data_IF_116477694973
#
_entry.id   IF_116477694973
#
_cell.length_a   1.000
_cell.length_b   1.000
_cell.length_c   1.000
_cell.angle_alpha   90.00
_cell.angle_beta   90.00
_cell.angle_gamma   90.00
#
_symmetry.space_group_name_H-M   'P 1'
#
loop_
_entity.id
_entity.type
_entity.pdbx_description
1 polymer ?
#
# COMPACT_ATOMS: atom_id res chain seq x y z
N UNK A 1 15.07 19.54 -0.78
CA UNK A 1 14.56 19.09 0.50
C UNK A 1 15.86 20.66 1.57
N UNK A 2 15.71 20.80 2.99
CA UNK A 2 16.53 21.49 3.81
C UNK A 2 17.56 19.83 3.36
N UNK A 3 19.62 20.53 3.50
CA UNK A 3 20.50 19.74 3.51
C UNK A 3 20.04 18.94 5.12
N UNK A 4 19.49 16.85 4.97
CA UNK A 4 19.27 16.91 6.14
C UNK A 4 20.70 16.40 6.80
N UNK A 5 20.74 16.94 8.38
CA UNK A 5 22.33 17.06 9.03
C UNK A 5 22.12 15.52 9.04
N UNK A 6 23.37 15.08 8.75
CA UNK A 6 24.02 13.28 8.82
C UNK A 6 24.24 13.61 10.36
N UNK A 7 24.32 12.35 10.87
CA UNK A 7 25.12 11.64 12.65
C UNK A 7 26.30 11.31 11.60
N UNK A 8 27.46 12.13 12.48
CA UNK A 8 28.38 11.09 12.74
C UNK A 8 28.05 9.44 12.99
N UNK A 9 28.66 9.08 12.59
CA UNK A 9 29.17 7.35 12.63
C UNK A 9 29.29 6.96 13.68
N UNK A 10 29.07 5.87 14.75
CA UNK A 10 29.22 5.25 16.12
C UNK A 10 30.74 5.27 16.40
N UNK A 11 31.26 5.47 15.20
CA UNK A 11 32.96 4.90 15.34
C UNK A 11 33.52 6.32 16.03
N UNK A 12 33.29 7.71 15.09
CA UNK A 12 33.91 8.37 15.15
C UNK A 12 33.55 8.90 16.20
N UNK A 13 32.33 8.82 16.83
CA UNK A 13 31.59 9.43 17.91
C UNK A 13 32.16 8.88 19.54
N UNK A 14 32.50 7.25 19.09
CA UNK A 14 33.26 6.50 20.18
C UNK A 14 34.62 7.14 20.15
N UNK A 15 35.44 7.66 19.29
CA UNK A 15 36.43 7.61 19.16
C UNK A 15 36.52 9.38 20.02
N UNK A 16 35.56 10.49 19.49
CA UNK A 16 35.69 11.50 20.06
C UNK A 16 35.43 11.82 21.18
N UNK A 17 34.24 11.15 21.70
CA UNK A 17 33.49 11.13 23.39
C UNK A 17 34.41 10.27 24.01
N UNK A 18 36.01 9.40 23.82
CA UNK A 18 36.69 8.62 24.48
C UNK A 18 36.14 7.32 25.31
N UNK A 19 37.37 7.04 25.98
CA UNK A 19 36.82 5.70 27.14
C UNK A 19 35.83 5.98 28.47
N UNK A 20 35.88 7.84 28.41
CA UNK A 20 35.19 8.31 29.91
C UNK A 20 33.89 8.33 29.59
N UNK A 21 33.11 7.83 28.48
CA UNK A 21 31.56 7.77 27.91
C UNK A 21 31.28 7.23 28.54
N UNK A 22 32.22 5.22 28.12
CA UNK A 22 31.98 4.36 28.68
C UNK A 22 31.13 4.51 30.20
N UNK A 23 31.56 5.26 31.59
CA UNK A 23 31.45 5.60 32.33
C UNK A 23 30.11 6.09 32.78
N UNK A 24 29.40 7.06 31.56
CA UNK A 24 28.43 7.75 31.90
C UNK A 24 27.10 6.75 31.31
N UNK A 25 27.70 5.84 30.20
CA UNK A 25 26.77 5.42 29.33
C UNK A 25 25.53 4.23 30.18
N UNK A 26 25.77 3.77 31.33
CA UNK A 26 24.70 3.10 31.75
C UNK A 26 23.26 4.24 32.26
N UNK A 27 23.35 5.10 33.01
CA UNK A 27 22.80 6.24 32.86
C UNK A 27 21.96 7.26 31.94
N UNK A 28 23.22 7.20 30.65
CA UNK A 28 22.76 8.20 29.72
C UNK A 28 21.44 6.81 28.77
N UNK A 29 21.76 5.85 28.62
CA UNK A 29 21.01 4.81 28.37
C UNK A 29 19.48 4.44 28.74
N UNK A 30 19.42 4.85 29.88
CA UNK A 30 17.78 5.17 30.98
C UNK A 30 17.31 6.26 30.01
N UNK A 31 17.90 7.30 30.01
CA UNK A 31 17.88 8.84 29.36
C UNK A 31 17.30 8.66 28.17
N UNK A 32 18.21 8.17 27.17
CA UNK A 32 18.48 7.81 25.66
C UNK A 32 18.00 6.79 25.28
N UNK A 33 16.98 5.90 24.75
CA UNK A 33 16.61 4.84 24.57
C UNK A 33 16.58 4.20 23.27
N UNK A 34 16.05 3.73 22.19
CA UNK A 34 16.21 3.76 20.86
C UNK A 34 14.65 4.71 20.56
N UNK A 35 14.08 4.86 21.16
CA UNK A 35 12.89 5.57 21.05
C UNK A 35 12.67 6.46 21.94
N UNK A 36 12.26 7.49 21.60
CA UNK A 36 11.80 8.80 22.57
C UNK A 36 10.51 7.99 23.72
N UNK A 37 9.77 9.50 24.30
CA UNK A 37 8.69 8.74 25.67
C UNK A 37 7.30 9.05 24.63
N UNK A 38 7.25 9.55 23.87
CA UNK A 38 5.92 9.06 22.44
C UNK A 38 6.38 7.89 21.89
N UNK A 39 7.17 7.12 21.72
CA UNK A 39 7.51 6.00 21.37
C UNK A 39 8.27 6.27 19.72
N UNK A 40 8.53 7.30 19.09
CA UNK A 40 9.12 7.86 18.30
C UNK A 40 11.12 7.64 17.82
N UNK A 41 11.11 6.78 16.36
CA UNK A 41 12.16 6.46 16.40
C UNK A 41 13.19 8.06 15.47
N UNK A 42 13.43 8.23 15.88
CA UNK A 42 13.85 9.83 15.65
C UNK A 42 15.35 9.82 14.90
N UNK A 43 15.79 10.59 13.87
CA UNK A 43 17.01 10.26 12.81
C UNK A 43 17.51 11.45 13.59
N UNK A 44 19.12 11.79 13.54
CA UNK A 44 19.84 12.86 14.05
C UNK A 44 19.06 13.95 13.91
N UNK A 45 18.61 14.34 12.49
CA UNK A 45 17.85 15.63 11.84
C UNK A 45 16.97 16.31 12.93
N UNK A 46 15.90 15.02 13.36
CA UNK A 46 15.09 15.36 14.46
C UNK A 46 15.40 15.26 15.34
N UNK A 47 16.17 14.14 16.42
CA UNK A 47 16.80 14.12 17.32
C UNK A 47 17.40 15.31 18.14
N UNK A 48 18.09 15.95 16.94
CA UNK A 48 18.74 17.59 17.60
C UNK A 48 18.18 17.75 18.28
N UNK A 49 16.80 18.49 17.85
CA UNK A 49 15.87 19.33 17.76
C UNK A 49 15.08 19.30 19.95
N UNK A 50 15.33 18.12 19.92
CA UNK A 50 14.87 17.30 21.20
C UNK A 50 15.52 17.37 22.15
N UNK A 51 16.84 17.17 22.32
CA UNK A 51 17.32 17.78 23.27
C UNK A 51 17.65 18.69 24.53
N UNK A 52 17.27 18.37 25.40
CA UNK A 52 17.60 19.20 26.47
C UNK A 52 18.31 19.91 26.49
N UNK A 53 18.28 21.62 26.80
CA UNK A 53 19.35 22.68 26.81
C UNK A 53 20.27 22.42 28.12
N UNK A 54 21.56 22.61 27.38
CA UNK A 54 23.17 22.05 28.55
C UNK A 54 23.05 20.41 28.01
N UNK A 55 22.78 19.72 27.96
CA UNK A 55 22.46 18.46 27.81
C UNK A 55 23.67 18.07 26.30
N UNK A 56 24.99 17.16 26.12
CA UNK A 56 25.73 16.90 25.30
C UNK A 56 24.90 16.33 23.89
N UNK A 57 24.96 16.70 23.31
CA UNK A 57 23.62 15.84 21.70
C UNK A 57 24.60 14.42 21.34
N UNK A 58 26.03 14.62 21.47
CA UNK A 58 26.59 13.69 21.33
C UNK A 58 26.45 12.37 21.90
N UNK A 59 26.81 12.79 23.08
CA UNK A 59 26.55 11.83 24.22
C UNK A 59 25.36 10.87 24.10
N UNK A 60 24.29 11.81 24.00
CA UNK A 60 22.73 10.94 23.99
C UNK A 60 22.46 10.88 23.18
N UNK A 61 23.06 11.07 21.73
CA UNK A 61 23.06 10.17 20.10
C UNK A 61 24.12 8.92 20.58
N UNK A 62 24.93 8.77 20.78
CA UNK A 62 25.64 7.89 20.97
C UNK A 62 25.06 6.62 22.12
N UNK A 63 24.60 7.53 23.20
CA UNK A 63 23.47 6.33 24.24
C UNK A 63 22.75 6.04 23.65
N UNK A 64 21.70 6.49 22.49
CA UNK A 64 20.25 6.00 21.57
C UNK A 64 20.77 5.31 20.49
N UNK A 65 22.66 5.49 19.96
CA UNK A 65 23.05 4.12 18.89
C UNK A 65 23.33 2.83 19.81
N UNK A 66 23.73 2.89 21.19
CA UNK A 66 23.77 1.57 21.81
C UNK A 66 22.72 1.14 21.87
N UNK A 67 21.76 1.64 22.59
CA UNK A 67 20.40 1.62 23.06
C UNK A 67 19.19 0.78 21.50
N UNK A 68 20.04 0.79 20.50
CA UNK A 68 19.20 0.72 19.24
C UNK A 68 20.47 -0.73 18.93
N UNK A 69 21.58 -0.73 19.23
CA UNK A 69 22.39 -2.02 18.50
C UNK A 69 21.90 -3.08 19.16
N UNK A 70 21.42 -2.94 21.02
CA UNK A 70 21.28 -4.40 21.84
C UNK A 70 19.85 -4.87 21.49
N UNK A 71 19.31 -4.19 19.89
CA UNK A 71 17.75 -5.02 20.15
C UNK A 71 17.96 -5.08 17.73
N UNK A 72 19.15 -4.52 17.73
CA UNK A 72 19.58 -4.82 16.21
C UNK A 72 19.69 -6.23 15.47
N UNK A 73 18.77 -6.67 14.46
CA UNK A 73 18.49 -7.37 13.00
C UNK A 73 19.42 -7.40 12.33
N UNK A 74 20.40 -7.81 11.98
CA UNK A 74 21.32 -8.07 10.57
C UNK A 74 20.96 -8.55 9.79
N UNK A 75 20.62 -7.92 8.26
CA UNK A 75 19.94 -8.65 7.41
C UNK A 75 21.20 -9.16 6.31
N UNK A 76 22.40 -9.60 6.57
CA UNK A 76 23.65 -10.02 6.16
C UNK A 76 24.11 -9.87 4.78
N UNK A 77 22.43 -10.74 4.10
CA UNK A 77 22.76 -11.10 2.48
C UNK A 77 22.08 -9.69 1.83
N UNK A 78 21.37 -8.89 2.58
CA UNK A 78 20.84 -7.67 2.10
C UNK A 78 22.57 -6.23 1.94
N UNK A 79 23.19 -6.42 0.78
CA UNK A 79 23.96 -5.69 1.07
C UNK A 79 24.10 -4.41 0.65
N UNK A 80 24.02 -2.99 1.00
CA UNK A 80 24.17 -1.89 0.66
C UNK A 80 25.14 -1.76 -0.36
N UNK A 81 25.14 -0.39 -0.91
CA UNK A 81 26.07 -0.34 -2.28
C UNK A 81 27.14 0.23 -2.50
N UNK A 82 27.62 -0.02 -1.17
CA UNK A 82 29.35 -0.36 -0.92
C UNK A 82 29.91 -1.72 -0.69
N UNK A 83 29.14 -2.82 -0.92
CA UNK A 83 29.17 -3.76 -1.10
C UNK A 83 29.90 -4.43 0.73
N UNK A 84 30.20 -3.32 1.66
CA UNK A 84 30.92 -3.60 2.84
C UNK A 84 29.64 -3.52 3.97
N UNK A 85 28.72 -2.99 3.87
CA UNK A 85 27.90 -2.96 4.58
C UNK A 85 26.35 -3.46 4.25
N UNK A 86 25.92 -3.86 5.05
CA UNK A 86 24.88 -4.79 4.72
C UNK A 86 23.72 -3.51 6.03
N UNK A 87 22.08 -3.71 5.41
CA UNK A 87 20.95 -3.46 6.19
C UNK A 87 20.62 -4.53 7.45
N UNK A 88 20.22 -3.32 8.19
CA UNK A 88 19.79 -3.48 9.55
C UNK A 88 18.17 -3.24 10.00
N UNK A 89 17.93 -3.89 10.65
CA UNK A 89 16.59 -3.19 11.48
C UNK A 89 16.49 -3.63 12.80
N UNK A 90 15.67 -2.72 13.87
CA UNK A 90 15.16 -3.09 15.06
C UNK A 90 13.56 -3.34 15.05
N UNK A 91 13.31 -3.92 16.61
CA UNK A 91 11.90 -3.69 16.41
C UNK A 91 11.60 -3.26 18.23
N UNK A 92 11.47 -2.24 18.21
CA UNK A 92 11.17 -1.19 19.44
C UNK A 92 9.61 -1.60 19.87
N UNK A 93 9.58 -1.47 21.38
CA UNK A 93 8.00 -1.76 21.98
C UNK A 93 6.87 -0.88 20.69
N UNK A 94 7.31 0.08 21.13
CA UNK A 94 6.25 1.10 20.26
C UNK A 94 6.16 0.75 18.97
N UNK A 95 7.16 0.40 18.08
CA UNK A 95 7.28 -0.67 16.33
C UNK A 95 5.89 -1.72 16.75
N UNK A 96 6.58 -2.72 17.67
CA UNK A 96 6.02 -4.13 18.04
C UNK A 96 4.42 -3.45 18.08
N UNK A 97 3.89 -2.82 18.91
CA UNK A 97 2.81 -2.43 19.36
C UNK A 97 1.66 -1.87 18.12
N UNK A 98 2.46 -1.41 16.91
CA UNK A 98 2.23 -0.80 15.86
C UNK A 98 2.02 -2.33 14.86
N UNK A 99 2.99 -2.96 15.09
CA UNK A 99 2.97 -4.36 14.12
C UNK A 99 1.71 -5.46 14.71
N UNK A 100 1.45 -5.33 15.96
CA UNK A 100 0.07 -6.16 16.83
C UNK A 100 -1.09 -5.14 16.73
N UNK A 101 -1.27 -3.95 16.12
CA UNK A 101 -2.55 -3.34 15.90
C UNK A 101 -2.82 -3.96 14.69
N UNK A 102 -1.94 -3.94 13.63
CA UNK A 102 -2.04 -4.12 12.31
C UNK A 102 -2.90 -5.90 12.52
N UNK A 103 -2.02 -6.16 13.31
CA UNK A 103 -2.47 -7.88 13.00
C UNK A 103 -3.73 -8.49 13.51
N UNK A 104 -4.32 -7.25 14.72
CA UNK A 104 -5.49 -7.33 15.24
C UNK A 104 -6.64 -7.14 14.73
N UNK A 105 -6.31 -6.15 13.71
CA UNK A 105 -6.78 -5.56 12.92
C UNK A 105 -7.44 -6.64 11.50
N UNK A 106 -6.36 -7.01 10.78
CA UNK A 106 -6.07 -7.69 9.63
C UNK A 106 -6.24 -9.13 9.89
N UNK A 107 -5.68 -9.82 10.85
CA UNK A 107 -6.03 -11.47 11.16
C UNK A 107 -7.12 -11.40 11.91
N UNK A 108 -8.53 -10.75 12.08
CA UNK A 108 -9.59 -10.99 12.47
C UNK A 108 -10.67 -11.58 11.36
N UNK A 109 -9.93 -12.65 10.58
CA UNK A 109 -10.46 -13.04 9.40
C UNK A 109 -11.67 -13.95 9.40
N UNK A 110 -11.67 -14.34 11.06
CA UNK A 110 -13.32 -14.92 11.78
C UNK A 110 -14.15 -14.23 12.01
N UNK A 111 -13.89 -12.63 12.47
CA UNK A 111 -14.66 -11.73 13.13
C UNK A 111 -15.31 -11.32 11.32
N UNK A 112 -14.51 -10.51 11.01
CA UNK A 112 -15.12 -10.36 9.65
C UNK A 112 -16.17 -11.33 8.64
N UNK A 113 -15.77 -12.67 8.44
CA UNK A 113 -16.13 -13.66 7.91
C UNK A 113 -17.60 -14.56 8.55
N UNK A 114 -17.63 -13.55 10.27
CA UNK A 114 -18.77 -14.20 11.00
C UNK A 114 -19.94 -12.82 10.41
N UNK A 115 -19.00 -11.74 10.33
CA UNK A 115 -20.30 -10.31 9.76
C UNK A 115 -20.42 -10.93 8.37
N UNK A 116 -21.84 -11.43 8.27
CA UNK A 116 -23.09 -11.14 6.87
C UNK A 116 -22.64 -10.65 6.09
N UNK A 117 -21.99 -9.67 6.34
CA UNK A 117 -22.11 -8.64 5.65
C UNK A 117 -20.74 -8.70 4.40
N UNK A 118 -19.72 -9.54 4.67
CA UNK A 118 -18.50 -9.52 3.84
C UNK A 118 -18.45 -11.51 3.72
N UNK A 119 -19.29 -12.24 4.00
CA UNK A 119 -19.15 -13.67 4.04
C UNK A 119 -19.97 -13.82 2.54
N UNK A 120 -21.09 -12.92 2.54
CA UNK A 120 -21.81 -13.43 1.31
C UNK A 120 -21.13 -12.60 0.30
N UNK A 121 -19.94 -13.79 -0.74
CA UNK A 121 -18.71 -14.07 -1.55
C UNK A 121 -18.95 -12.75 -2.59
N UNK A 122 -20.30 -11.69 -2.32
CA UNK A 122 -20.07 -10.80 -3.97
C UNK A 122 -19.84 -9.13 -3.19
N UNK A 123 -20.22 -9.17 -2.06
CA UNK A 123 -20.24 -7.74 -1.26
C UNK A 123 -18.14 -7.72 -1.34
N UNK A 124 -17.63 -8.41 -0.62
CA UNK A 124 -16.33 -8.58 -0.71
C UNK A 124 -15.68 -8.20 -1.66
N UNK A 125 -16.39 -8.99 -2.48
CA UNK A 125 -15.56 -8.55 -4.15
C UNK A 125 -15.81 -7.14 -5.04
N UNK A 126 -16.64 -6.54 -4.41
CA UNK A 126 -17.38 -5.46 -4.72
C UNK A 126 -16.12 -4.68 -3.76
N UNK A 127 -15.75 -4.34 -3.18
CA UNK A 127 -14.58 -3.71 -2.28
C UNK A 127 -13.34 -4.07 -2.29
N UNK A 128 -12.88 -5.36 -2.92
CA UNK A 128 -11.82 -5.87 -3.86
C UNK A 128 -11.29 -4.85 -4.73
N UNK A 129 -12.63 -4.46 -5.87
CA UNK A 129 -12.77 -3.93 -7.18
C UNK A 129 -12.37 -2.71 -7.08
N UNK A 130 -13.22 -2.14 -6.14
CA UNK A 130 -12.59 -0.67 -5.93
C UNK A 130 -11.27 0.04 -5.38
N UNK A 131 -11.36 -0.75 -4.67
CA UNK A 131 -9.86 -0.48 -3.79
C UNK A 131 -8.68 -0.65 -4.29
N UNK A 132 -8.51 -1.89 -5.20
CA UNK A 132 -7.80 -2.42 -6.25
C UNK A 132 -7.45 -1.85 -7.17
N UNK A 133 -8.39 -0.83 -7.66
CA UNK A 133 -8.88 0.15 -8.76
C UNK A 133 -8.15 1.50 -8.16
N UNK A 134 -8.51 2.07 -6.86
CA UNK A 134 -8.01 2.88 -6.31
C UNK A 134 -6.55 2.93 -6.32
N UNK A 135 -5.85 2.01 -6.00
CA UNK A 135 -4.54 1.85 -5.41
C UNK A 135 -3.65 2.03 -7.27
N UNK A 136 -4.01 0.97 -7.94
CA UNK A 136 -4.18 1.19 -9.72
C UNK A 136 -4.03 2.60 -9.73
N UNK A 137 -5.18 3.56 -9.73
CA UNK A 137 -5.03 4.84 -9.68
C UNK A 137 -4.29 5.65 -9.21
N UNK A 138 -3.74 5.56 -7.92
CA UNK A 138 -2.94 6.50 -6.64
C UNK A 138 -1.55 6.19 -7.51
N UNK A 139 -1.02 4.61 -7.45
CA UNK A 139 0.12 4.40 -7.31
C UNK A 139 0.68 4.52 -9.06
N UNK A 140 0.07 5.46 -9.92
CA UNK A 140 0.21 5.48 -10.99
C UNK A 140 0.53 6.95 -11.00
N UNK A 141 -0.17 7.85 -10.66
CA UNK A 141 -0.10 9.35 -10.55
C UNK A 141 0.92 9.39 -9.91
N UNK A 142 1.26 8.18 -8.26
CA UNK A 142 2.24 8.46 -7.97
C UNK A 142 3.69 8.65 -8.83
N UNK A 143 3.82 7.83 -9.63
CA UNK A 143 5.00 8.01 -10.56
C UNK A 143 4.50 9.08 -12.32
N UNK A 144 3.92 9.88 -12.10
CA UNK A 144 3.49 11.03 -12.31
C UNK A 144 2.29 10.87 -14.28
N UNK A 145 1.40 10.09 -13.99
CA UNK A 145 0.24 9.67 -14.49
C UNK A 145 -0.62 10.85 -14.47
N UNK A 146 -1.04 11.66 -15.48
CA UNK A 146 -1.61 12.75 -15.56
C UNK A 146 -2.89 12.38 -15.94
N UNK A 147 -4.04 11.86 -14.92
CA UNK A 147 -5.42 11.51 -15.32
C UNK A 147 -6.02 11.59 -14.75
N UNK A 148 -7.42 12.04 -14.83
CA UNK A 148 -8.40 12.28 -13.35
C UNK A 148 -8.82 11.33 -12.54
N UNK A 149 -9.03 11.25 -11.58
CA UNK A 149 -9.40 9.49 -10.82
C UNK A 149 -10.72 9.15 -11.42
N UNK A 150 -12.07 10.40 -11.90
CA UNK A 150 -13.45 10.47 -12.49
C UNK A 150 -12.82 9.58 -13.82
N UNK A 151 -11.73 9.71 -14.64
CA UNK A 151 -11.66 9.20 -16.14
C UNK A 151 -10.76 8.12 -15.95
N UNK A 152 -9.78 7.99 -15.10
CA UNK A 152 -9.22 6.56 -14.59
C UNK A 152 -10.26 5.60 -13.88
N UNK A 153 -10.79 6.23 -13.16
CA UNK A 153 -12.35 5.05 -12.82
C UNK A 153 -12.99 4.09 -13.84
N UNK A 154 -13.57 5.32 -14.56
CA UNK A 154 -14.66 5.02 -15.66
C UNK A 154 -13.84 3.83 -16.62
N UNK A 155 -12.61 4.73 -16.88
CA UNK A 155 -11.81 2.99 -17.98
C UNK A 155 -11.79 1.86 -17.61
N UNK A 156 -11.00 1.78 -15.81
CA UNK A 156 -11.26 0.54 -15.43
C UNK A 156 -12.14 -0.27 -14.99
N UNK A 157 -13.33 0.36 -14.82
CA UNK A 157 -14.89 -0.33 -14.83
C UNK A 157 -15.73 -0.40 -16.29
N UNK A 158 -15.35 0.03 -17.31
CA UNK A 158 -16.24 0.22 -18.92
C UNK A 158 -14.68 -0.95 -19.56
N UNK A 159 -14.17 -1.33 -18.67
CA UNK A 159 -13.22 -2.10 -19.56
C UNK A 159 -12.44 -1.53 -21.12
N UNK A 160 -12.70 0.02 -21.36
CA UNK A 160 -12.34 0.63 -22.39
C UNK A 160 -10.89 0.14 -22.64
N UNK A 161 -10.40 0.57 -23.64
CA UNK A 161 -9.70 1.01 -24.06
C UNK A 161 -8.57 2.22 -23.62
N UNK A 162 -7.09 2.15 -23.02
CA UNK A 162 -6.32 3.18 -22.64
C UNK A 162 -6.42 4.09 -23.65
N UNK A 163 -6.55 5.31 -24.01
CA UNK A 163 -6.72 6.46 -25.14
C UNK A 163 -4.80 6.95 -24.90
N UNK A 164 -4.24 7.50 -24.35
CA UNK A 164 -3.40 7.90 -23.93
C UNK A 164 -1.96 7.14 -22.99
N UNK A 165 -1.06 7.10 -22.60
CA UNK A 165 -0.04 7.15 -21.93
C UNK A 165 -0.19 6.44 -20.41
N UNK A 166 -0.96 8.28 -19.88
CA UNK A 166 -1.23 8.06 -18.39
C UNK A 166 -2.47 6.97 -18.16
N UNK A 167 -3.28 7.15 -18.82
CA UNK A 167 -4.06 5.79 -18.82
C UNK A 167 -3.85 4.29 -18.94
N UNK A 168 -2.99 4.41 -19.89
CA UNK A 168 -2.42 3.07 -19.90
C UNK A 168 -1.34 2.65 -18.67
N UNK A 169 -0.58 3.47 -17.90
CA UNK A 169 0.35 3.35 -16.73
C UNK A 169 -0.77 2.57 -16.01
N UNK A 170 -1.62 3.54 -15.72
CA UNK A 170 -3.10 3.37 -14.86
C UNK A 170 -3.59 1.58 -14.88
N UNK A 171 -4.11 1.41 -16.39
CA UNK A 171 -4.11 0.24 -16.69
C UNK A 171 -3.90 -0.64 -16.50
N UNK A 172 -2.28 -0.89 -16.99
CA UNK A 172 -1.12 -1.52 -16.85
C UNK A 172 -1.08 -1.72 -14.45
N UNK A 173 -1.07 -0.54 -13.90
CA UNK A 173 -0.63 -1.12 -12.40
C UNK A 173 -1.99 -1.57 -12.07
N UNK A 174 -3.22 -1.53 -12.70
CA UNK A 174 -4.38 -2.39 -12.09
C UNK A 174 -4.02 -4.07 -12.41
N UNK A 175 -3.80 -4.16 -14.03
CA UNK A 175 -3.04 -5.36 -14.30
C UNK A 175 -2.02 -6.46 -13.75
N UNK A 176 -1.31 -5.27 -13.14
CA UNK A 176 -0.17 -5.64 -12.13
C UNK A 176 -0.47 -6.31 -10.97
N UNK A 177 -1.50 -5.53 -10.12
CA UNK A 177 -2.28 -5.99 -9.16
C UNK A 177 -2.97 -7.03 -8.94
N UNK A 178 -3.44 -7.48 -9.84
CA UNK A 178 -4.03 -8.99 -10.54
C UNK A 178 -2.91 -10.04 -10.49
N UNK A 179 -1.92 -9.39 -11.64
CA UNK A 179 -1.00 -10.71 -11.86
C UNK A 179 -0.39 -10.80 -10.02
N UNK A 180 -0.03 -9.86 -9.19
CA UNK A 180 0.19 -10.43 -7.91
C UNK A 180 -0.56 -11.09 -7.00
N UNK A 181 -1.79 -11.00 -7.03
CA UNK A 181 -3.08 -12.03 -6.37
C UNK A 181 -2.80 -13.36 -6.70
N UNK A 182 -2.81 -13.39 -8.73
CA UNK A 182 -3.05 -14.71 -9.64
C UNK A 182 -1.29 -15.56 -8.91
N UNK A 183 -0.03 -15.19 -8.78
CA UNK A 183 0.97 -15.60 -8.73
C UNK A 183 1.19 -14.96 -7.08
N UNK A 184 0.17 -15.00 -6.23
CA UNK A 184 0.64 -15.08 -4.64
C UNK A 184 1.43 -16.34 -3.39
N UNK A 185 1.10 -17.55 -4.73
CA UNK A 185 1.33 -18.86 -4.24
C UNK A 185 2.83 -18.86 -4.41
N UNK A 186 3.18 -18.81 -5.49
CA UNK A 186 4.75 -19.02 -6.02
C UNK A 186 5.57 -18.76 -5.29
N UNK A 187 7.25 -18.68 -5.26
CA UNK A 187 7.96 -18.26 -4.78
C UNK A 187 8.97 -17.30 -5.64
N UNK A 188 8.91 -16.24 -5.00
CA UNK A 188 9.36 -15.06 -5.65
C UNK A 188 10.65 -15.64 -6.50
N UNK A 189 11.04 -15.21 -7.51
CA UNK A 189 11.78 -15.15 -8.59
C UNK A 189 12.28 -14.46 -9.25
N UNK A 190 13.68 -14.02 -9.80
CA UNK A 190 13.62 -12.82 -10.52
C UNK A 190 12.98 -12.43 -12.05
N UNK A 191 12.72 -13.97 -12.14
CA UNK A 191 11.86 -14.13 -13.58
C UNK A 191 10.45 -13.43 -13.33
N UNK A 192 9.89 -13.73 -11.98
CA UNK A 192 8.53 -13.44 -11.83
C UNK A 192 8.80 -11.73 -11.58
N UNK A 193 10.24 -11.29 -11.01
CA UNK A 193 10.23 -9.89 -10.82
C UNK A 193 9.61 -8.82 -12.23
N UNK A 194 11.03 -9.47 -13.24
CA UNK A 194 10.96 -9.22 -14.53
C UNK A 194 9.57 -8.97 -15.05
N UNK A 195 8.41 -10.08 -14.38
CA UNK A 195 7.36 -10.33 -15.44
C UNK A 195 6.21 -9.22 -15.23
N UNK A 196 6.80 -8.89 -13.74
CA UNK A 196 5.36 -7.70 -13.28
C UNK A 196 6.16 -7.02 -13.37
N UNK A 197 7.10 -6.31 -13.65
CA UNK A 197 8.35 -5.42 -14.31
C UNK A 197 7.32 -4.98 -15.40
N UNK A 198 7.23 -5.96 -16.63
CA UNK A 198 7.25 -6.12 -17.92
C UNK A 198 5.09 -5.67 -18.03
N UNK A 199 4.37 -6.05 -17.16
CA UNK A 199 3.22 -5.72 -17.20
C UNK A 199 3.13 -4.14 -16.54
N UNK A 200 4.07 -4.10 -15.31
CA UNK A 200 3.94 -2.52 -15.30
C UNK A 200 4.09 -1.57 -16.52
N UNK A 201 5.13 -1.97 -17.13
CA UNK A 201 5.31 -0.76 -17.75
C UNK A 201 4.87 -1.19 -19.51
N UNK A 202 4.05 -2.10 -19.99
CA UNK A 202 3.65 -2.43 -21.09
C UNK A 202 3.17 -1.12 -21.64
N UNK A 203 3.77 -0.54 -23.44
CA UNK A 203 3.18 0.58 -23.99
C UNK A 203 3.50 1.74 -23.38
N UNK A 204 4.39 1.91 -21.99
CA UNK A 204 4.06 3.00 -20.88
C UNK A 204 5.88 3.24 -20.14
N UNK A 205 6.70 2.76 -20.64
CA UNK A 205 7.92 2.89 -20.49
C UNK A 205 8.70 4.38 -20.71
N UNK A 206 9.65 4.58 -20.07
CA UNK A 206 10.25 6.20 -20.31
C UNK A 206 11.42 5.58 -20.33
N UNK A 207 12.49 6.62 -20.51
CA UNK A 207 14.24 6.71 -20.51
C UNK A 207 14.64 5.37 -21.09
N UNK A 208 14.41 5.88 -22.31
CA UNK A 208 14.74 4.28 -23.59
C UNK A 208 14.50 2.87 -23.12
N UNK A 209 14.23 2.72 -22.04
CA UNK A 209 14.37 1.38 -20.84
C UNK A 209 13.07 -0.22 -21.32
N UNK A 210 13.55 -0.88 -21.79
CA UNK A 210 12.86 -1.99 -21.94
C UNK A 210 12.10 -2.76 -20.86
N UNK A 211 11.20 -3.15 -21.22
CA UNK A 211 9.79 -3.74 -20.53
C UNK A 211 10.43 -5.15 -20.05
N UNK A 212 10.69 -5.24 -18.73
CA UNK A 212 11.03 -6.74 -18.60
C UNK A 212 12.49 -7.28 -18.04
N UNK A 213 12.89 -6.12 -18.45
CA UNK A 213 14.39 -5.59 -18.68
C UNK A 213 15.90 -4.93 -17.91
N UNK A 214 16.26 -5.55 -16.86
CA UNK A 214 17.47 -5.06 -15.82
C UNK A 214 18.11 -4.35 -16.69
N UNK A 215 18.34 -2.73 -16.01
CA UNK A 215 19.01 -2.26 -17.00
C UNK A 215 20.58 -2.02 -17.01
N UNK A 216 21.27 -1.91 -18.05
CA UNK A 216 22.91 -1.79 -18.60
C UNK A 216 23.20 -0.82 -18.08
N UNK A 217 23.45 0.20 -17.48
CA UNK A 217 24.27 0.92 -16.93
C UNK A 217 23.95 1.66 -16.30
N UNK A 218 24.62 2.67 -15.31
CA UNK A 218 24.50 3.89 -14.54
C UNK A 218 23.74 5.07 -14.44
N UNK A 219 23.41 5.02 -15.97
CA UNK A 219 22.63 6.84 -15.96
C UNK A 219 21.68 6.83 -15.58
N UNK A 220 20.93 6.64 -14.02
CA UNK A 220 20.25 6.42 -13.19
C UNK A 220 20.05 6.80 -11.92
N UNK A 221 19.90 7.73 -11.61
CA UNK A 221 19.31 9.01 -10.55
C UNK A 221 18.21 8.81 -9.56
N UNK A 222 17.77 8.60 -8.48
CA UNK A 222 16.62 8.10 -7.92
C UNK A 222 16.46 10.34 -7.49
N UNK A 223 15.22 10.49 -8.45
CA UNK A 223 15.35 11.83 -7.81
C UNK A 223 13.77 12.18 -6.55
N UNK A 224 14.10 12.85 -5.45
CA UNK A 224 13.12 12.74 -4.74
C UNK A 224 11.91 14.03 -5.70
N UNK A 225 10.87 14.80 -5.07
CA UNK A 225 9.62 15.03 -5.14
C UNK A 225 10.41 17.15 -6.00
N UNK A 226 11.07 17.14 -5.50
CA UNK A 226 12.36 18.37 -6.00
C UNK A 226 13.18 18.36 -7.37
N UNK A 227 13.16 16.92 -7.64
CA UNK A 227 14.30 16.91 -8.93
C UNK A 227 15.58 16.86 -8.68
N UNK A 228 16.00 16.62 -7.10
CA UNK A 228 16.68 16.62 -6.78
C UNK A 228 17.78 15.26 -6.59
N UNK A 229 19.16 14.78 -6.79
CA UNK A 229 19.19 13.68 -6.61
C UNK A 229 19.28 13.14 -5.05
N UNK A 230 18.06 11.79 -5.02
CA UNK A 230 18.37 11.44 -3.71
C UNK A 230 18.73 10.39 -3.20
N UNK A 231 19.04 9.93 -4.44
CA UNK A 231 19.84 8.59 -4.01
C UNK A 231 20.89 8.18 -5.61
N UNK A 232 21.89 7.79 -5.10
CA UNK A 232 22.48 7.07 -6.38
C UNK A 232 22.76 5.52 -6.04
N UNK A 233 21.77 5.05 -7.09
CA UNK A 233 21.61 2.84 -7.41
C UNK A 233 23.04 2.40 -6.98
N UNK A 234 22.76 1.18 -6.75
CA UNK A 234 23.84 0.46 -6.56
C UNK A 234 24.57 0.04 -8.00
N UNK A 235 25.73 -0.23 -8.22
CA UNK A 235 26.29 -0.64 -10.08
C UNK A 235 25.02 -1.72 -10.19
N UNK A 236 24.98 -1.36 -11.88
CA UNK A 236 24.13 -2.07 -12.69
C UNK A 236 24.82 -3.75 -12.81
N UNK A 237 25.85 -3.86 -12.67
CA UNK A 237 26.80 -5.51 -12.73
C UNK A 237 26.48 -5.83 -11.19
N UNK A 238 26.09 -5.28 -9.79
CA UNK A 238 25.72 -6.08 -9.01
C UNK A 238 23.46 -6.30 -8.74
N UNK A 239 23.10 -6.16 -9.68
CA UNK A 239 21.53 -5.94 -9.96
C UNK A 239 21.04 -7.18 -9.81
N UNK A 240 21.75 -8.32 -10.14
CA UNK A 240 21.56 -9.44 -10.28
C UNK A 240 21.94 -10.16 -8.82
N UNK A 241 22.91 -10.54 -8.16
CA UNK A 241 23.33 -10.70 -7.21
C UNK A 241 22.19 -9.87 -5.81
N UNK A 242 22.04 -8.87 -5.71
CA UNK A 242 21.14 -8.13 -4.93
C UNK A 242 19.61 -8.84 -5.46
N UNK A 243 18.58 -8.59 -6.64
CA UNK A 243 17.89 -9.34 -6.91
C UNK A 243 18.00 -10.81 -6.08
N UNK A 244 18.89 -11.99 -6.79
CA UNK A 244 18.79 -13.06 -6.18
C UNK A 244 19.15 -13.03 -4.40
N UNK A 245 19.54 -12.38 -3.88
CA UNK A 245 19.39 -12.01 -2.11
C UNK A 245 18.25 -11.63 -2.10
N UNK A 246 16.96 -10.77 -2.61
CA UNK A 246 15.95 -10.03 -2.27
C UNK A 246 14.99 -11.41 -2.45
N UNK A 247 15.16 -12.22 -3.43
CA UNK A 247 14.41 -12.97 -3.71
C UNK A 247 14.28 -14.34 -2.45
N UNK A 248 15.82 -14.70 -2.43
CA UNK A 248 16.26 -15.89 -1.33
C UNK A 248 15.75 -15.27 0.09
N UNK A 249 16.01 -13.86 0.54
CA UNK A 249 15.05 -13.33 1.58
C UNK A 249 13.28 -13.60 1.63
N UNK A 250 13.10 -13.19 0.79
CA UNK A 250 11.44 -13.50 0.32
C UNK A 250 11.18 -14.74 0.64
N UNK A 251 12.06 -16.01 0.19
CA UNK A 251 11.45 -17.05 0.06
C UNK A 251 11.79 -18.24 1.49
N UNK A 252 12.84 -17.22 2.62
CA UNK A 252 13.06 -18.10 3.21
C UNK A 252 11.87 -18.23 4.72
N UNK A 253 11.48 -19.28 4.63
CA UNK A 253 10.43 -19.91 5.35
C UNK A 253 10.84 -19.55 7.28
N UNK A 254 10.34 -18.68 7.86
CA UNK A 254 11.07 -18.52 9.37
C UNK A 254 9.89 -17.93 9.86
N UNK A 255 9.12 -19.24 10.88
CA UNK A 255 7.84 -19.05 11.51
C UNK A 255 8.28 -18.54 13.06
N UNK A 256 9.55 -18.58 13.44
CA UNK A 256 10.35 -18.51 14.47
C UNK A 256 10.02 -19.79 15.73
N UNK A 257 8.59 -20.82 15.09
CA UNK A 257 8.56 -22.00 15.74
C UNK A 257 9.58 -22.83 15.61
N UNK A 258 10.45 -22.93 14.56
CA UNK A 258 10.91 -24.20 14.39
C UNK A 258 12.64 -23.59 14.08
N UNK A 259 12.86 -22.42 13.87
CA UNK A 259 13.85 -21.54 13.89
C UNK A 259 14.34 -20.51 14.86
N UNK A 260 15.24 -20.23 15.50
CA UNK A 260 15.07 -19.13 16.68
C UNK A 260 14.71 -17.78 15.64
N UNK A 261 14.77 -17.76 14.91
CA UNK A 261 14.63 -16.45 13.96
C UNK A 261 13.05 -15.80 13.49
N UNK A 262 12.42 -15.09 13.99
CA UNK A 262 11.35 -14.37 13.21
C UNK A 262 11.24 -13.06 12.49
N UNK A 263 11.23 -12.87 11.46
CA UNK A 263 11.05 -11.81 11.20
C UNK A 263 9.35 -11.78 10.71
N UNK A 264 8.76 -10.46 11.15
CA UNK A 264 6.98 -10.27 11.01
C UNK A 264 6.84 -10.08 9.64
N UNK A 265 6.49 -10.72 8.78
CA UNK A 265 5.74 -10.80 7.74
C UNK A 265 5.28 -9.00 7.07
N UNK A 266 4.87 -8.14 7.66
CA UNK A 266 4.81 -7.03 6.93
C UNK A 266 5.96 -6.01 7.06
N UNK A 267 7.19 -6.72 7.77
CA UNK A 267 8.05 -6.15 8.24
C UNK A 267 9.01 -6.92 7.29
N UNK A 268 8.75 -8.00 6.72
CA UNK A 268 9.48 -8.67 5.96
C UNK A 268 8.92 -7.89 3.79
N UNK A 269 8.04 -7.42 3.88
CA UNK A 269 7.26 -6.79 2.82
C UNK A 269 7.57 -5.75 2.93
N UNK A 270 7.50 -4.73 3.82
CA UNK A 270 8.37 -3.39 3.64
C UNK A 270 10.04 -3.46 3.31
N UNK A 271 10.67 -4.40 4.23
CA UNK A 271 12.07 -4.47 3.10
C UNK A 271 12.05 -4.69 2.09
N UNK A 272 11.22 -5.80 1.49
CA UNK A 272 11.28 -5.96 -0.06
C UNK A 272 10.87 -5.05 -0.91
N UNK A 273 9.76 -4.36 -0.19
CA UNK A 273 9.72 -2.82 -0.79
C UNK A 273 10.85 -1.69 -1.29
N UNK A 274 11.64 -1.52 0.03
CA UNK A 274 12.85 -0.65 -0.04
C UNK A 274 13.66 -1.56 -0.96
N UNK A 275 14.26 -2.52 -1.10
CA UNK A 275 14.91 -3.33 -1.35
C UNK A 275 14.92 -2.84 -3.16
N UNK A 276 13.70 -2.93 -3.78
CA UNK A 276 13.54 -3.02 -5.16
C UNK A 276 13.29 -1.25 -5.62
N UNK A 277 13.11 -0.21 -4.54
CA UNK A 277 13.48 0.82 -4.51
C UNK A 277 14.91 1.47 -4.73
N UNK A 278 15.75 0.42 -3.76
CA UNK A 278 17.20 1.55 -3.95
C UNK A 278 17.67 0.66 -4.63
N UNK A 279 17.53 -0.75 -5.26
CA UNK A 279 18.36 -1.34 -5.58
C UNK A 279 18.42 -0.72 -7.05
N UNK A 280 16.91 -0.02 -7.40
CA UNK A 280 17.07 0.54 -8.80
C UNK A 280 16.84 -0.59 -9.91
N UNK A 281 16.48 -2.01 -10.29
CA UNK A 281 16.80 -2.96 -11.15
C UNK A 281 16.46 -2.21 -12.65
N UNK A 282 15.44 -1.16 -12.87
CA UNK A 282 15.01 -1.25 -14.13
C UNK A 282 15.15 0.87 -14.30
N UNK A 283 14.88 0.99 -15.70
CA UNK A 283 15.63 2.08 -16.22
C UNK A 283 13.47 3.10 -15.73
N UNK A 284 12.92 2.17 -15.92
CA UNK A 284 11.25 2.89 -15.34
C UNK A 284 10.67 2.06 -14.65
N UNK A 285 9.50 2.02 -13.85
CA UNK A 285 8.80 1.46 -13.38
C UNK A 285 9.24 0.40 -11.93
N UNK A 286 10.45 0.92 -11.55
CA UNK A 286 10.79 0.44 -10.15
C UNK A 286 9.41 0.85 -8.89
N UNK A 287 9.24 1.91 -8.75
CA UNK A 287 8.08 2.09 -7.73
C UNK A 287 6.98 1.53 -7.87
N UNK A 288 6.28 0.84 -9.16
CA UNK A 288 5.01 0.25 -9.37
C UNK A 288 5.70 -1.04 -8.98
N UNK A 289 6.53 -1.45 -9.73
CA UNK A 289 7.12 -2.91 -9.28
C UNK A 289 7.17 -3.08 -7.43
N UNK A 290 8.04 -2.20 -7.04
CA UNK A 290 7.93 -2.32 -5.43
C UNK A 290 6.88 -2.31 -5.14
N UNK A 291 5.84 -1.66 -5.01
CA UNK A 291 4.42 -2.03 -4.29
C UNK A 291 3.82 -2.80 -4.36
N UNK A 292 3.64 -3.43 -5.89
CA UNK A 292 3.13 -5.03 -6.80
C UNK A 292 4.16 -6.03 -5.77
N UNK A 293 5.91 -5.62 -5.26
CA UNK A 293 6.22 -6.83 -4.61
C UNK A 293 5.61 -6.66 -3.06
N UNK A 294 5.38 -5.67 -2.73
CA UNK A 294 4.83 -5.85 -1.43
C UNK A 294 3.20 -5.90 -1.11
N UNK A 295 2.32 -5.67 -2.01
CA UNK A 295 1.10 -6.64 -2.14
C UNK A 295 1.10 -7.98 -2.64
N UNK A 296 1.87 -8.63 -3.29
CA UNK A 296 2.43 -10.06 -3.44
C UNK A 296 3.01 -10.54 -1.95
N UNK A 297 3.72 -10.00 -1.36
CA UNK A 297 3.85 -10.71 0.09
C UNK A 297 2.99 -11.06 0.98
N UNK A 298 2.50 -9.54 1.07
CA UNK A 298 1.45 -9.47 2.21
C UNK A 298 0.17 -10.80 2.26
N UNK A 299 -0.13 -11.00 0.75
CA UNK A 299 -0.97 -11.88 0.23
C UNK A 299 -0.73 -13.31 0.84
N UNK A 300 0.87 -13.51 0.21
CA UNK A 300 1.38 -14.50 0.19
C UNK A 300 1.23 -15.10 1.77
N UNK A 301 1.61 -14.42 2.57
CA UNK A 301 1.80 -14.02 4.15
C UNK A 301 0.87 -14.34 4.87
N UNK A 302 -0.67 -14.58 4.12
CA UNK A 302 -2.13 -14.50 4.76
C UNK A 302 -2.76 -13.43 5.23
N UNK A 303 -2.17 -12.13 5.12
CA UNK A 303 -3.17 -11.17 4.78
C UNK A 303 -3.77 -10.61 3.88
N UNK A 304 -4.75 -11.08 4.03
CA UNK A 304 -5.86 -11.11 2.85
C UNK A 304 -6.58 -9.79 2.55
N UNK A 305 -7.03 -9.12 3.62
CA UNK A 305 -7.21 -8.02 3.87
C UNK A 305 -6.54 -6.88 2.93
N UNK A 306 -5.16 -7.17 2.55
CA UNK A 306 -4.10 -6.20 1.75
C UNK A 306 -4.88 -6.11 0.42
N UNK A 307 -5.43 -7.19 -0.52
CA UNK A 307 -6.46 -7.00 -1.57
C UNK A 307 -7.18 -5.52 -1.90
N UNK A 308 -7.39 -5.00 -0.33
CA UNK A 308 -8.62 -3.79 -0.17
C UNK A 308 -7.92 -2.52 0.14
N UNK A 309 -6.70 -2.91 0.51
CA UNK A 309 -5.94 -1.41 1.21
C UNK A 309 -4.77 -0.94 -0.05
N UNK A 310 -5.53 0.28 0.11
CA UNK A 310 -4.40 0.98 -0.80
C UNK A 310 -3.44 2.03 -0.44
N UNK A 311 -2.40 1.75 -0.18
CA UNK A 311 -1.46 2.27 0.45
C UNK A 311 -0.63 3.67 -0.22
N UNK A 312 -0.97 3.77 -1.67
CA UNK A 312 -0.41 4.42 -2.32
C UNK A 312 -0.91 5.89 -2.43
N UNK A 313 -2.02 5.95 -1.87
CA UNK A 313 -2.85 6.86 -1.68
C UNK A 313 -1.97 7.79 -0.53
N UNK A 314 -1.51 7.23 0.77
CA UNK A 314 -1.36 7.92 1.73
C UNK A 314 -0.04 7.96 1.45
N UNK A 315 1.02 7.14 0.83
CA UNK A 315 2.41 7.41 0.29
C UNK A 315 2.61 8.77 -0.27
N UNK A 316 1.41 8.95 -1.33
CA UNK A 316 1.05 10.41 -2.27
C UNK A 316 0.81 11.46 -1.32
N UNK A 317 0.18 11.60 -0.22
CA UNK A 317 -0.45 12.46 0.62
C UNK A 317 0.87 12.89 1.80
N UNK A 318 2.01 12.15 2.33
CA UNK A 318 3.30 11.91 2.24
C UNK A 318 4.03 11.99 1.84
N UNK A 319 4.41 12.12 0.38
CA UNK A 319 5.65 11.72 -0.46
C UNK A 319 6.96 12.46 0.31
N UNK A 320 7.02 13.46 1.20
CA UNK A 320 8.35 13.79 1.36
C UNK A 320 8.83 12.99 2.51
N UNK A 321 7.58 12.69 3.49
CA UNK A 321 8.47 11.59 4.17
C UNK A 321 8.65 10.63 4.13
N UNK A 322 7.90 9.68 2.95
CA UNK A 322 8.14 8.74 1.96
C UNK A 322 9.82 8.70 1.42
N UNK A 323 10.17 9.56 0.86
CA UNK A 323 11.06 10.21 0.65
C UNK A 323 12.79 10.17 1.51
N UNK A 324 12.18 11.22 2.49
CA UNK A 324 13.21 11.57 3.44
C UNK A 324 13.40 9.55 3.96
N UNK A 325 12.30 8.55 4.32
CA UNK A 325 12.69 7.68 4.65
C UNK A 325 14.01 6.98 4.59
N UNK A 326 14.00 6.68 3.11
CA UNK A 326 15.21 6.42 2.30
C UNK A 326 16.36 7.04 2.61
N UNK A 327 16.57 8.17 2.27
CA UNK A 327 17.54 9.19 2.82
C UNK A 327 18.03 9.18 4.64
N UNK A 328 17.40 8.78 5.41
CA UNK A 328 17.25 8.23 6.84
C UNK A 328 17.95 7.32 6.88
N UNK A 329 17.35 6.28 6.19
CA UNK A 329 18.52 4.84 6.49
C UNK A 329 19.81 4.64 5.79
N UNK A 330 20.18 5.27 4.45
CA UNK A 330 21.01 5.57 3.89
C UNK A 330 22.34 6.28 5.62
N UNK A 331 21.52 7.47 5.68
CA UNK A 331 22.53 8.52 6.20
C UNK A 331 22.72 8.35 8.08
N UNK A 332 22.32 6.70 8.28
CA UNK A 332 21.93 6.47 9.56
C UNK A 332 22.88 4.81 9.34
N UNK A 333 23.82 4.92 9.02
CA UNK A 333 24.48 3.00 9.15
C UNK A 333 23.56 2.22 8.32
N UNK A 334 22.49 2.38 7.37
CA UNK A 334 21.49 1.79 6.82
C UNK A 334 20.68 1.16 7.38
N UNK A 335 19.87 1.62 8.78
CA UNK A 335 19.57 1.24 9.53
C UNK A 335 17.68 1.26 8.55
N UNK A 336 17.05 0.38 8.32
CA UNK A 336 16.04 0.07 8.11
C UNK A 336 14.59 0.54 8.52
N UNK A 337 14.87 0.32 10.10
CA UNK A 337 13.82 1.15 11.17
C UNK A 337 13.02 2.39 10.71
N UNK A 338 14.14 3.45 10.08
CA UNK A 338 13.11 4.42 9.86
C UNK A 338 11.83 4.50 9.17
N UNK A 339 12.63 3.39 7.67
CA UNK A 339 11.33 3.10 6.85
C UNK A 339 10.35 2.03 7.18
N UNK A 340 10.74 0.97 8.13
CA UNK A 340 10.07 0.59 8.70
C UNK A 340 8.70 1.33 9.64
N UNK A 341 8.98 2.20 10.31
CA UNK A 341 8.39 3.46 11.23
C UNK A 341 7.35 3.93 9.90
N UNK A 342 7.99 4.58 9.20
CA UNK A 342 7.26 5.31 8.28
C UNK A 342 6.27 4.46 7.48
N UNK A 343 6.14 3.34 6.82
CA UNK A 343 5.76 2.04 6.03
C UNK A 343 4.53 1.46 7.00
N UNK A 344 5.20 2.18 7.97
CA UNK A 344 3.82 0.75 9.14
C UNK A 344 2.86 2.04 9.36
N UNK A 345 3.46 3.38 9.83
CA UNK A 345 2.55 4.64 9.91
C UNK A 345 1.24 4.17 8.53
N UNK A 346 2.25 4.07 7.48
CA UNK A 346 0.94 4.21 6.18
C UNK A 346 0.21 3.17 5.92
N UNK A 347 0.42 2.32 6.76
CA UNK A 347 -0.19 0.95 6.78
C UNK A 347 -1.10 0.79 7.76
N UNK A 348 -0.95 1.33 8.91
CA UNK A 348 -2.16 1.65 9.90
C UNK A 348 -3.22 2.61 9.35
N UNK A 349 -2.93 3.54 9.28
CA UNK A 349 -3.68 4.44 8.47
C UNK A 349 -4.76 3.79 7.40
N UNK A 350 -4.02 3.19 6.68
CA UNK A 350 -4.54 1.93 5.37
C UNK A 350 -5.87 1.16 6.07
N UNK A 351 -5.34 0.70 6.83
CA UNK A 351 -6.09 -0.42 7.47
C UNK A 351 -7.49 0.28 8.15
N UNK A 352 -7.19 1.37 9.17
CA UNK A 352 -8.27 2.20 9.96
C UNK A 352 -9.17 2.78 8.30
N UNK A 353 -8.63 3.19 7.63
CA UNK A 353 -9.05 4.05 6.52
C UNK A 353 -10.69 2.68 5.73
N UNK A 354 -10.27 1.72 5.50
CA UNK A 354 -10.81 0.37 5.34
C UNK A 354 -11.95 0.33 6.13
N UNK A 355 -11.40 -0.13 7.05
CA UNK A 355 -12.50 -0.11 8.76
C UNK A 355 -13.66 1.16 8.65
N UNK A 356 -13.22 2.30 8.58
CA UNK A 356 -14.04 2.74 8.66
C UNK A 356 -14.85 3.36 7.66
N UNK A 357 -14.53 3.23 6.35
CA UNK A 357 -15.31 2.48 5.06
C UNK A 357 -16.44 1.67 5.30
N UNK A 358 -15.86 0.25 5.60
CA UNK A 358 -16.99 -0.77 5.92
C UNK A 358 -17.86 -0.11 6.71
N UNK A 359 -17.47 0.14 7.91
CA UNK A 359 -18.52 0.69 9.02
C UNK A 359 -19.40 1.31 8.35
N UNK A 360 -19.28 2.82 8.08
CA UNK A 360 -19.90 3.60 6.93
C UNK A 360 -20.70 3.02 6.59
N UNK A 361 -20.24 1.76 5.34
CA UNK A 361 -21.07 0.85 4.46
C UNK A 361 -22.31 0.07 4.87
N UNK A 362 -21.86 -0.17 6.03
CA UNK A 362 -23.03 -1.39 7.46
C UNK A 362 -23.87 -0.20 8.03
N UNK A 363 -22.91 0.87 8.60
CA UNK A 363 -24.36 1.83 8.90
C UNK A 363 -25.21 2.67 7.80
N UNK A 364 -24.99 2.70 6.61
CA UNK A 364 -25.94 3.41 5.65
C UNK A 364 -26.44 2.54 4.67
N UNK A 365 -26.35 1.05 4.79
CA UNK A 365 -26.83 -0.53 4.84
C UNK A 365 -28.21 -0.21 5.91
N UNK A 366 -27.87 -0.75 7.09
CA UNK A 366 -28.93 -0.78 8.07
C UNK A 366 -30.04 0.52 8.37
N UNK A 367 -29.39 1.91 8.17
CA UNK A 367 -29.97 3.00 7.95
C UNK A 367 -30.89 2.91 6.76
N UNK A 368 -30.63 2.48 5.43
CA UNK A 368 -31.77 2.03 4.58
C UNK A 368 -32.57 1.03 4.83
N UNK A 369 -32.19 0.08 5.40
CA UNK A 369 -32.97 -1.26 5.39
C UNK A 369 -34.08 -0.36 6.78
N UNK A 370 -33.47 -0.08 7.67
CA UNK A 370 -34.51 0.04 8.59
C UNK A 370 -36.12 1.04 8.29
N UNK A 371 -35.15 2.12 7.40
CA UNK A 371 -36.05 3.35 6.56
C UNK A 371 -37.64 2.20 5.61
N UNK A 372 -36.42 1.36 4.98
CA UNK A 372 -37.19 0.77 3.55
C UNK A 372 -38.55 -0.53 3.98
N UNK A 373 -38.19 -0.89 5.60
CA UNK A 373 -38.87 -1.80 6.12
C UNK A 373 -40.62 -1.40 6.34
N UNK A 374 -41.22 -0.32 6.11
CA UNK A 374 -42.03 0.00 6.86
C UNK A 374 -43.02 0.26 4.69
N UNK A 375 -41.86 0.32 4.01
CA UNK A 375 -42.68 0.08 2.64
C UNK A 375 -42.64 -1.22 2.30
N UNK A 376 -43.77 -1.59 1.57
CA UNK A 376 -44.11 -2.64 0.84
C UNK A 376 -43.57 -3.97 0.16
N UNK A 377 -42.65 -2.44 -0.43
CA UNK A 377 -41.35 -2.97 -1.77
C UNK A 377 -40.17 -3.63 -1.02
N UNK A 378 -40.04 -3.44 0.49
CA UNK A 378 -38.96 -4.58 1.04
C UNK A 378 -39.37 -5.72 1.09
N UNK A 379 -40.13 -6.46 0.89
CA UNK A 379 -40.94 -8.23 1.24
C UNK A 379 -40.62 -8.47 0.00
N UNK A 380 -40.60 -7.37 -1.01
CA UNK A 380 -40.59 -8.08 -2.69
C UNK A 380 -39.34 -8.37 -2.92
N UNK A 381 -38.68 -6.99 -2.80
CA UNK A 381 -36.76 -7.18 -3.36
C UNK A 381 -35.98 -8.12 -2.91
N UNK A 382 -35.31 -8.45 -3.59
CA UNK A 382 -34.06 -9.42 -2.84
C UNK A 382 -32.73 -8.42 -2.16
N UNK A 383 -32.01 -8.70 -1.46
CA UNK A 383 -30.95 -7.99 -0.97
C UNK A 383 -30.18 -7.35 -2.54
N UNK A 384 -29.63 -8.01 -3.14
CA UNK A 384 -29.27 -6.87 -4.20
C UNK A 384 -29.53 -6.18 -5.05
N UNK A 385 -31.05 -6.07 -5.53
CA UNK A 385 -32.59 -5.25 -5.86
C UNK A 385 -32.31 -3.85 -4.44
N UNK A 386 -32.51 -4.46 -3.62
CA UNK A 386 -32.25 -3.27 -2.40
C UNK A 386 -31.41 -2.43 -2.19
N UNK A 387 -29.77 -3.28 -2.32
CA UNK A 387 -28.78 -1.92 -2.41
C UNK A 387 -28.61 -1.42 -3.77
N UNK A 388 -28.81 -1.70 -4.65
CA UNK A 388 -29.60 -0.71 -6.03
C UNK A 388 -30.25 0.45 -5.70
N UNK A 389 -31.21 -0.25 -5.27
CA UNK A 389 -32.32 0.88 -4.85
C UNK A 389 -31.81 1.73 -3.97
N UNK A 390 -30.93 1.25 -3.02
CA UNK A 390 -30.01 2.45 -1.79
C UNK A 390 -29.50 3.66 -2.19
N UNK A 391 -28.66 2.79 -3.48
CA UNK A 391 -27.98 4.15 -4.92
C UNK A 391 -28.77 4.70 -5.30
N UNK A 392 -29.37 4.20 -5.67
CA UNK A 392 -30.93 4.86 -6.39
C UNK A 392 -31.63 6.26 -6.06
N UNK A 393 -31.67 5.88 -4.32
CA UNK A 393 -32.52 6.80 -3.91
C UNK A 393 -31.66 7.92 -2.75
N UNK A 394 -30.46 7.51 -3.24
CA UNK A 394 -29.23 8.01 -2.52
C UNK A 394 -28.42 9.71 -3.36
N UNK A 395 -28.80 8.70 -4.48
CA UNK A 395 -28.32 9.95 -6.15
C UNK A 395 -29.80 9.55 -7.15
N UNK A 396 -30.64 10.56 -7.29
CA UNK A 396 -31.71 10.77 -7.85
C UNK A 396 -30.90 11.31 -9.41
N UNK A 397 -31.76 11.13 -10.23
CA UNK A 397 -31.18 11.08 -11.40
C UNK A 397 -30.10 10.25 -11.99
N UNK A 398 -29.18 9.04 -11.17
CA UNK A 398 -28.33 8.44 -11.58
C UNK A 398 -28.82 7.34 -12.53
N UNK A 399 -27.45 7.10 -13.79
CA UNK A 399 -27.79 6.04 -14.83
C UNK A 399 -27.26 5.12 -14.33
N UNK A 400 -27.76 3.70 -14.13
CA UNK A 400 -27.54 2.23 -14.04
C UNK A 400 -27.44 1.42 -15.65
N UNK A 401 -26.15 0.75 -15.57
CA UNK A 401 -26.00 -0.03 -16.64
C UNK A 401 -25.88 -1.36 -15.86
N UNK A 402 -26.37 -2.23 -16.75
CA UNK A 402 -26.41 -3.74 -16.88
C UNK A 402 -24.80 -4.13 -16.49
N UNK A 403 -24.04 -3.54 -17.44
CA UNK A 403 -22.47 -3.95 -17.28
C UNK A 403 -21.86 -2.91 -15.69
N UNK A 404 -22.30 -2.02 -15.45
CA UNK A 404 -21.65 -0.96 -14.16
C UNK A 404 -22.24 -2.68 -12.74
N UNK A 405 -23.40 -2.59 -12.53
CA UNK A 405 -24.03 -3.59 -11.57
C UNK A 405 -23.81 -4.86 -12.02
N UNK A 406 -23.23 -5.72 -12.71
CA UNK A 406 -22.33 -7.04 -12.86
C UNK A 406 -21.32 -6.47 -12.28
N UNK A 407 -20.37 -5.68 -12.61
CA UNK A 407 -19.09 -5.47 -12.13
C UNK A 407 -19.46 -4.96 -10.49
N UNK A 408 -20.23 -4.18 -10.39
CA UNK A 408 -20.33 -3.68 -9.21
C UNK A 408 -20.79 -5.00 -7.71
N UNK A 409 -21.65 -5.57 -8.54
CA UNK A 409 -22.22 -7.25 -7.70
C UNK A 409 -21.52 -8.22 -7.97
N UNK A 410 -19.86 -8.41 -8.87
CA UNK A 410 -19.45 -9.29 -9.42
C UNK A 410 -20.39 -10.69 -9.95
N UNK A 411 -21.10 -10.19 -10.80
CA UNK A 411 -22.76 -10.97 -11.35
C UNK A 411 -22.59 -11.38 -12.76
N UNK A 412 -22.82 -12.22 -13.69
CA UNK A 412 -23.20 -12.04 -14.72
C UNK A 412 -24.09 -11.07 -15.15
N UNK A 413 -24.29 -10.69 -16.89
CA UNK A 413 -24.33 -9.41 -17.27
C UNK A 413 -25.91 -9.71 -16.99
N UNK A 414 -26.67 -11.01 -17.31
CA UNK A 414 -27.84 -11.12 -17.39
C UNK A 414 -29.04 -10.86 -15.96
N UNK A 415 -28.02 -11.81 -14.98
CA UNK A 415 -28.12 -11.74 -13.62
C UNK A 415 -28.53 -10.26 -13.59
N UNK A 416 -27.44 -9.36 -13.67
CA UNK A 416 -27.69 -7.37 -13.52
C UNK A 416 -28.47 -6.90 -13.99
N UNK A 417 -28.86 -7.67 -15.19
CA UNK A 417 -30.22 -6.80 -16.12
C UNK A 417 -31.27 -7.49 -15.83
N UNK A 418 -31.30 -8.89 -15.35
CA UNK A 418 -32.34 -9.41 -14.54
C UNK A 418 -33.10 -8.33 -13.01
N UNK A 419 -31.63 -8.09 -12.51
CA UNK A 419 -32.39 -7.21 -11.03
C UNK A 419 -32.70 -5.89 -11.43
N UNK A 420 -31.95 -5.42 -12.80
CA UNK A 420 -32.36 -4.04 -12.97
C UNK A 420 -33.76 -3.81 -13.38
N UNK A 421 -34.01 -4.72 -14.66
CA UNK A 421 -35.48 -4.95 -14.86
C UNK A 421 -36.76 -5.31 -13.61
N UNK A 422 -36.17 -6.02 -12.82
CA UNK A 422 -37.80 -6.19 -11.50
C UNK A 422 -37.38 -4.58 -10.86
N UNK A 423 -36.50 -4.20 -10.50
CA UNK A 423 -37.06 -2.65 -10.48
C UNK A 423 -37.43 -1.63 -10.66
N UNK A 424 -37.57 -1.93 -12.76
CA UNK A 424 -38.39 -1.41 -13.55
C UNK A 424 -40.26 -1.68 -13.43
N UNK A 425 -39.76 -3.03 -13.26
CA UNK A 425 -41.67 -3.40 -13.34
C UNK A 425 -42.03 -3.39 -11.56
N UNK A 426 -41.14 -2.91 -11.08
CA UNK A 426 -42.08 -2.29 -9.59
C UNK A 426 -41.86 -0.29 -9.47
N UNK A 427 -41.88 -0.23 -10.23
CA UNK A 427 -41.98 1.17 -11.16
C UNK A 427 -40.89 2.14 -10.13
N UNK A 428 -39.80 1.37 -9.82
CA UNK A 428 -38.34 1.92 -9.29
C UNK A 428 -37.60 2.30 -9.99
N UNK A 429 -37.32 2.13 -11.07
CA UNK A 429 -36.40 2.92 -12.52
C UNK A 429 -37.20 2.95 -13.23
N UNK A 430 -36.68 3.79 -14.28
CA UNK A 430 -37.02 3.91 -15.75
C UNK A 430 -35.91 3.53 -16.35
N UNK A 431 -36.40 2.41 -17.82
CA UNK A 431 -35.36 2.16 -18.93
C UNK A 431 -35.44 2.79 -19.95
N UNK A 432 -34.75 3.10 -20.23
CA UNK A 432 -34.33 3.87 -21.48
C UNK A 432 -33.13 3.67 -22.42
N UNK A 433 -33.52 3.96 -24.13
CA UNK A 433 -32.41 3.42 -24.56
C UNK A 433 -31.19 4.15 -24.61
N UNK A 434 -30.00 3.98 -25.05
CA UNK A 434 -28.70 4.82 -25.02
C UNK A 434 -28.78 5.21 -26.43
N UNK A 435 -28.82 6.67 -26.23
CA UNK A 435 -28.53 7.81 -27.59
C UNK A 435 -27.08 7.46 -28.40
N UNK A 436 -26.31 6.91 -27.34
CA UNK A 436 -24.79 6.35 -28.17
C UNK A 436 -24.52 5.13 -28.56
N UNK A 437 -25.20 4.12 -27.88
CA UNK A 437 -24.97 2.50 -28.36
C UNK A 437 -26.14 1.58 -28.13
N UNK A 438 -25.58 0.08 -28.33
CA UNK A 438 -26.69 -1.02 -28.17
C UNK A 438 -27.61 -1.78 -26.78
N UNK A 439 -27.43 -0.42 -26.10
CA UNK A 439 -27.10 -0.85 -24.61
C UNK A 439 -28.98 0.09 -23.81
N UNK A 440 -29.81 -0.88 -22.64
CA UNK A 440 -30.43 -0.70 -22.06
C UNK A 440 -29.83 0.71 -21.11
N UNK A 441 -30.25 1.67 -20.46
CA UNK A 441 -30.12 2.50 -19.39
C UNK A 441 -31.20 2.24 -18.34
N UNK A 442 -30.80 2.28 -16.94
CA UNK A 442 -32.08 2.65 -16.74
C UNK A 442 -31.51 3.55 -15.50
N UNK A 443 -32.79 4.58 -15.47
CA UNK A 443 -32.55 6.04 -14.63
C UNK A 443 -33.07 5.85 -13.41
N UNK A 444 -32.61 6.43 -12.22
CA UNK A 444 -33.37 6.70 -10.85
C UNK A 444 -34.17 7.85 -10.95
N UNK A 445 -35.40 7.50 -11.01
CA UNK A 445 -36.48 8.91 -11.30
C UNK A 445 -36.15 10.06 -9.76
N UNK A 446 -36.51 10.86 -9.90
CA UNK A 446 -36.04 12.09 -8.56
C UNK A 446 -37.33 12.23 -7.52
N UNK A 447 -38.21 11.62 -7.80
CA UNK A 447 -39.68 11.50 -7.25
C UNK A 447 -39.35 9.43 -6.42
N UNK A 448 -38.66 9.43 -6.46
CA UNK A 448 -38.35 7.50 -5.95
C UNK A 448 -38.39 7.52 -5.14
N UNK A 449 -38.24 8.31 -3.34
CA UNK A 449 -38.99 8.76 -2.50
C UNK A 449 -40.70 8.49 -2.16
N UNK A 450 -41.07 9.17 -2.88
CA UNK A 450 -42.61 9.36 -3.30
C UNK A 450 -43.20 7.99 -3.68
N UNK A 451 -42.24 7.04 -4.42
CA UNK A 451 -42.93 5.92 -5.21
C UNK A 451 -42.98 5.07 -4.15
N UNK A 452 -41.73 4.96 -3.01
CA UNK A 452 -41.76 4.09 -2.07
C UNK A 452 -43.07 3.84 -1.61
N UNK A 453 -44.10 4.82 -0.99
CA UNK A 453 -45.34 4.40 -0.56
C UNK A 453 -45.05 4.65 0.77
N UNK A 454 -44.27 5.47 1.52
CA UNK A 454 -43.43 5.46 2.64
C UNK A 454 -44.37 6.11 3.71
#
# INVERSE_FOLDING_TARGET
>A
MARIRKPKNMNALTEALGTEFLTKLPKLMVDYRATNSDGAYLHWDQFIWRIPKGANAEEAWLATKYSRMATRKNLVELKAKDDASFFSYCIPDSLLAKLHYIDKKTGGGHSLSESSFMSSGEKGRYLVKSLMMEEAITSSQLEGASTTRKVAKEMLVTQRQPSDKSEQMIFNNYLLMKKAVERKDEPLSIELILELHEVATYKAIDNDAVSGELRQDNNITVTDLYNEVAHAPPCHTSIQERLTASCAFANEESDGLRDNQFIHPLVKAIILHFMIGYIHPFGDGNGRTARALFYWFMLRSGYWLFEYVSISKLIQEKRSDYDKAYVYTETDDFDLTYFLYNQVDVVIKAVDSLHDHIESKKRDYYEFMEWIESSPVSKILKPRQLEILKDAVKHPGKIFTAKQVSLDFDINGNTARSHLNKLVDEDLLIATKSKKGKGVLYLAPADLRERLKL
#
